data_IF_691785321893
#
_entry.id   IF_691785321893
#
_cell.length_a   1.000
_cell.length_b   1.000
_cell.length_c   1.000
_cell.angle_alpha   90.00
_cell.angle_beta   90.00
_cell.angle_gamma   90.00
#
_symmetry.space_group_name_H-M   'P 1'
#
loop_
_entity.id
_entity.type
_entity.pdbx_description
1 polymer ?
#
# COMPACT_ATOMS: atom_id res chain seq x y z
N UNK A 1 -41.85 -39.32 34.91
CA UNK A 1 -42.17 -38.38 33.48
C UNK A 1 -42.18 -37.04 34.19
N UNK A 2 -40.46 -36.59 33.70
CA UNK A 2 -39.61 -36.31 32.80
C UNK A 2 -38.54 -36.19 32.88
N UNK A 3 -37.46 -36.48 32.57
CA UNK A 3 -35.75 -36.40 32.50
C UNK A 3 -35.69 -34.90 31.79
N UNK A 4 -35.12 -33.52 32.25
CA UNK A 4 -34.77 -32.76 31.34
C UNK A 4 -33.59 -32.37 31.12
N UNK A 5 -33.21 -32.68 30.10
CA UNK A 5 -32.12 -32.72 29.24
C UNK A 5 -31.88 -31.37 28.73
N UNK A 6 -31.19 -30.80 29.21
CA UNK A 6 -30.12 -29.60 29.27
C UNK A 6 -29.10 -29.53 27.99
N UNK A 7 -29.53 -28.87 26.79
CA UNK A 7 -28.83 -29.38 25.55
C UNK A 7 -27.66 -28.06 25.85
N UNK A 8 -26.82 -28.16 26.00
CA UNK A 8 -25.42 -26.76 26.04
C UNK A 8 -25.38 -27.06 24.54
N UNK A 9 -25.85 -25.99 23.55
CA UNK A 9 -26.17 -25.64 22.65
C UNK A 9 -24.56 -24.72 22.50
N UNK A 10 -23.17 -25.70 22.58
CA UNK A 10 -21.88 -24.87 22.09
C UNK A 10 -22.29 -24.04 21.06
N UNK A 11 -22.59 -22.92 20.79
CA UNK A 11 -22.21 -22.09 19.69
C UNK A 11 -20.68 -21.87 19.22
N UNK A 12 -20.28 -22.80 18.31
CA UNK A 12 -18.84 -22.50 18.25
C UNK A 12 -18.92 -21.11 17.00
N UNK A 13 -18.50 -20.17 17.81
CA UNK A 13 -17.97 -19.14 17.47
C UNK A 13 -16.92 -19.06 16.33
N UNK A 14 -17.07 -19.10 15.23
CA UNK A 14 -16.33 -19.29 14.28
C UNK A 14 -15.43 -17.88 13.78
N UNK A 15 -14.46 -18.17 14.47
CA UNK A 15 -13.72 -16.98 14.29
C UNK A 15 -13.10 -17.17 12.82
N UNK A 16 -13.93 -16.44 11.56
CA UNK A 16 -13.27 -16.26 10.79
C UNK A 16 -12.06 -15.22 10.69
N UNK A 17 -10.69 -15.97 10.62
CA UNK A 17 -9.50 -15.20 10.57
C UNK A 17 -9.82 -14.16 9.07
N UNK A 18 -9.98 -13.13 10.05
CA UNK A 18 -9.64 -11.97 8.55
C UNK A 18 -8.23 -12.10 8.60
N UNK A 19 -8.06 -12.89 7.23
CA UNK A 19 -6.55 -12.58 7.07
C UNK A 19 -6.57 -11.80 6.02
N UNK A 20 -5.89 -10.88 6.78
CA UNK A 20 -5.94 -9.55 5.89
C UNK A 20 -5.29 -9.03 4.66
N UNK A 21 -6.07 -9.17 3.60
CA UNK A 21 -5.82 -9.56 2.85
C UNK A 21 -5.07 -9.26 2.03
N UNK A 22 -3.83 -9.82 1.96
CA UNK A 22 -2.07 -8.92 1.36
C UNK A 22 -2.84 -8.95 0.07
N UNK A 23 -2.59 -7.72 -0.63
CA UNK A 23 -2.58 -7.17 -1.61
C UNK A 23 -1.63 -7.35 -2.81
N UNK A 24 -0.15 -7.51 -1.96
CA UNK A 24 0.82 -7.75 -2.42
C UNK A 24 0.84 -9.53 -1.71
N UNK A 25 0.86 -10.33 -2.76
CA UNK A 25 1.35 -11.95 -2.85
C UNK A 25 3.21 -11.77 -2.56
N UNK A 26 3.06 -11.80 -1.20
CA UNK A 26 4.67 -11.65 -0.49
C UNK A 26 5.11 -13.13 -0.53
N UNK A 27 6.61 -13.56 -0.74
CA UNK A 27 6.79 -14.85 -0.63
C UNK A 27 7.90 -14.13 0.19
N UNK A 28 8.98 -15.00 1.11
CA UNK A 28 10.24 -15.33 1.48
C UNK A 28 11.03 -16.08 0.56
N UNK A 29 12.60 -15.77 -0.04
CA UNK A 29 13.44 -16.73 -0.69
C UNK A 29 14.54 -17.10 1.06
N UNK A 30 15.16 -17.63 0.31
CA UNK A 30 16.24 -19.09 1.51
C UNK A 30 16.85 -17.73 2.31
N UNK A 31 17.34 -16.53 1.78
CA UNK A 31 17.96 -15.73 2.72
C UNK A 31 16.49 -15.04 3.85
N UNK A 32 15.80 -15.15 3.67
CA UNK A 32 14.39 -15.30 4.37
C UNK A 32 14.33 -13.07 3.84
N UNK A 33 14.25 -12.68 2.51
CA UNK A 33 14.44 -11.72 2.13
C UNK A 33 12.68 -11.87 1.50
N UNK A 34 11.95 -10.84 1.58
CA UNK A 34 10.38 -10.21 0.99
C UNK A 34 10.27 -10.17 -0.73
N UNK A 35 10.05 -11.36 -1.13
CA UNK A 35 9.74 -11.15 -2.91
C UNK A 35 8.38 -11.20 -2.83
N UNK A 36 7.96 -10.16 -3.76
CA UNK A 36 6.70 -9.84 -4.16
C UNK A 36 6.45 -10.49 -5.28
N UNK A 37 5.22 -11.50 -5.38
CA UNK A 37 4.62 -12.45 -6.46
C UNK A 37 3.79 -11.59 -7.27
N UNK A 38 3.97 -11.67 -8.26
CA UNK A 38 3.05 -10.75 -9.62
C UNK A 38 2.57 -11.51 -10.31
N UNK A 39 0.97 -11.66 -10.51
CA UNK A 39 0.55 -12.62 -11.70
C UNK A 39 0.48 -12.07 -12.90
N UNK A 40 1.02 -10.81 -13.32
CA UNK A 40 0.86 -10.29 -14.53
C UNK A 40 2.74 -8.85 -14.76
N UNK A 41 2.92 -9.26 -15.71
CA UNK A 41 3.60 -7.69 -16.21
C UNK A 41 2.90 -6.87 -15.90
N UNK A 42 3.73 -5.30 -15.46
CA UNK A 42 3.09 -4.31 -15.62
C UNK A 42 2.59 -3.79 -16.63
N UNK A 43 1.02 -3.12 -16.36
CA UNK A 43 0.13 -2.72 -17.77
C UNK A 43 0.92 -1.31 -18.55
N UNK A 44 1.78 -1.33 -19.62
CA UNK A 44 1.60 -0.82 -20.63
C UNK A 44 1.43 0.96 -20.13
N UNK A 45 -0.50 1.16 -20.24
CA UNK A 45 -0.71 2.69 -19.44
C UNK A 45 -0.31 2.86 -18.06
N UNK A 46 0.87 2.06 -17.25
CA UNK A 46 1.65 2.24 -16.27
C UNK A 46 2.88 3.47 -17.03
N UNK A 47 3.41 3.27 -17.65
CA UNK A 47 4.46 3.17 -18.18
C UNK A 47 4.16 5.00 -19.09
N UNK A 48 3.22 5.51 -19.06
CA UNK A 48 2.68 6.49 -20.30
C UNK A 48 3.44 7.45 -18.84
N UNK A 49 4.41 8.98 -19.19
CA UNK A 49 4.39 10.01 -18.90
C UNK A 49 3.15 10.86 -18.93
N UNK A 50 2.66 11.94 -17.61
CA UNK A 50 1.47 12.30 -17.61
C UNK A 50 2.14 13.66 -17.19
N UNK A 51 1.06 15.05 -17.29
CA UNK A 51 1.72 15.86 -16.88
C UNK A 51 0.27 16.36 -15.41
N UNK A 52 0.54 17.28 -14.31
CA UNK A 52 -0.21 17.40 -13.24
C UNK A 52 0.10 19.27 -12.90
N UNK A 53 -0.59 19.70 -13.31
CA UNK A 53 -0.41 21.42 -13.00
C UNK A 53 0.92 22.41 -13.87
N UNK A 54 1.22 21.40 -15.23
CA UNK A 54 2.38 22.22 -15.31
C UNK A 54 3.83 20.97 -15.10
N UNK A 55 4.07 20.32 -14.75
CA UNK A 55 4.55 19.22 -13.81
C UNK A 55 4.65 18.04 -14.62
N UNK A 56 5.75 17.51 -15.36
CA UNK A 56 5.71 16.60 -15.83
C UNK A 56 6.15 15.27 -15.09
N UNK A 57 5.33 14.09 -14.62
CA UNK A 57 5.86 12.90 -14.42
C UNK A 57 6.21 11.84 -15.38
N UNK A 58 6.91 11.00 -15.26
CA UNK A 58 7.56 10.16 -16.30
C UNK A 58 7.68 9.08 -15.24
N UNK A 59 6.66 7.75 -15.46
CA UNK A 59 7.07 6.60 -14.19
C UNK A 59 7.93 5.69 -15.25
N UNK A 60 9.17 4.92 -13.98
CA UNK A 60 9.68 4.00 -13.98
C UNK A 60 9.43 2.93 -14.84
N UNK A 61 10.30 2.80 -15.96
CA UNK A 61 9.87 1.00 -16.54
C UNK A 61 10.35 -0.37 -15.37
N UNK A 62 11.13 -0.13 -14.94
CA UNK A 62 11.42 -1.05 -13.24
C UNK A 62 11.73 -0.04 -12.39
N UNK A 63 11.59 -1.30 -11.29
CA UNK A 63 11.54 -0.30 -9.90
C UNK A 63 12.20 -1.46 -8.59
N UNK A 64 12.56 -2.61 -9.42
CA UNK A 64 13.69 -3.76 -8.51
C UNK A 64 14.63 -3.24 -8.07
N UNK A 65 14.74 -3.18 -6.28
CA UNK A 65 15.96 -2.70 -5.65
C UNK A 65 15.74 -1.53 -5.51
N UNK A 66 14.54 -0.33 -5.96
CA UNK A 66 14.80 0.92 -5.91
C UNK A 66 14.20 0.96 -4.23
N UNK A 67 15.06 2.04 -3.79
CA UNK A 67 14.94 2.67 -2.15
C UNK A 67 15.06 4.17 -2.33
N UNK A 68 14.10 4.75 -1.58
CA UNK A 68 13.48 6.42 -1.29
C UNK A 68 13.30 6.69 0.11
N UNK A 69 14.28 7.67 0.61
CA UNK A 69 13.55 8.02 1.91
C UNK A 69 13.11 9.37 1.61
N UNK A 70 12.20 9.81 2.62
CA UNK A 70 11.32 11.04 2.17
C UNK A 70 10.22 11.14 3.42
N UNK A 71 9.14 11.94 3.49
CA UNK A 71 7.56 11.98 3.78
C UNK A 71 6.51 11.07 3.46
N UNK A 72 6.17 10.32 4.00
CA UNK A 72 4.74 10.24 3.99
C UNK A 72 3.68 10.71 4.45
N UNK A 73 2.36 10.95 3.48
CA UNK A 73 0.81 11.22 4.49
C UNK A 73 0.18 10.29 4.26
N UNK A 74 -0.80 10.24 4.50
CA UNK A 74 -2.44 9.43 4.33
C UNK A 74 -3.67 10.13 3.67
N UNK A 75 -4.32 9.48 2.43
CA UNK A 75 -5.54 10.06 1.98
C UNK A 75 -6.56 9.12 2.69
N UNK A 76 -7.78 9.93 2.54
CA UNK A 76 -8.70 9.38 3.88
C UNK A 76 -10.20 9.43 2.99
N UNK A 77 -11.23 9.40 3.64
CA UNK A 77 -12.58 9.23 2.96
C UNK A 77 -12.97 9.71 1.66
N UNK A 78 -12.68 11.06 1.41
CA UNK A 78 -13.00 11.56 0.07
C UNK A 78 -12.37 10.84 -0.94
N UNK A 79 -11.56 9.82 -0.86
CA UNK A 79 -11.21 9.68 -1.96
C UNK A 79 -11.46 7.46 -2.07
N UNK A 80 -12.38 7.44 -0.94
CA UNK A 80 -13.18 5.94 -0.96
C UNK A 80 -13.60 5.52 -1.73
N UNK A 81 -13.76 4.30 -2.55
CA UNK A 81 -14.85 4.23 -3.55
C UNK A 81 -14.38 4.60 -5.08
N UNK A 82 -13.64 5.64 -5.42
CA UNK A 82 -13.02 5.89 -6.43
C UNK A 82 -11.82 5.43 -6.94
N UNK A 83 -11.87 5.59 -8.40
CA UNK A 83 -10.72 3.89 -9.13
C UNK A 83 -9.25 5.50 -9.11
N UNK A 84 -8.64 4.59 -8.53
CA UNK A 84 -7.15 4.87 -8.57
C UNK A 84 -6.64 4.69 -10.17
N UNK A 85 -5.31 5.09 -10.34
CA UNK A 85 -4.66 5.39 -11.43
C UNK A 85 -4.34 4.23 -12.41
N UNK A 86 -4.23 3.10 -12.03
CA UNK A 86 -4.62 1.64 -12.31
C UNK A 86 -5.77 0.71 -13.00
N UNK A 87 -6.99 2.00 -12.47
CA UNK A 87 -8.26 1.70 -12.53
C UNK A 87 -8.58 1.05 -11.29
N UNK A 88 -8.18 0.80 -10.52
CA UNK A 88 -8.82 -0.46 -9.05
C UNK A 88 -9.71 0.68 -8.07
N UNK A 89 -10.39 0.13 -7.25
CA UNK A 89 -11.16 0.91 -6.30
C UNK A 89 -10.61 1.14 -5.22
N UNK A 90 -9.72 2.46 -4.78
CA UNK A 90 -9.45 2.24 -3.82
C UNK A 90 -10.17 2.06 -2.56
N UNK A 91 -9.90 1.77 -1.71
CA UNK A 91 -10.40 1.01 -0.20
C UNK A 91 -9.21 1.53 0.99
N UNK A 92 -9.76 2.74 1.90
CA UNK A 92 -8.89 2.90 2.89
C UNK A 92 -8.18 1.89 3.82
N UNK A 93 -9.40 0.98 3.99
CA UNK A 93 -9.63 -0.41 4.72
C UNK A 93 -8.46 -1.30 4.39
N UNK A 94 -7.56 -1.41 3.02
CA UNK A 94 -6.84 -2.23 2.66
C UNK A 94 -5.43 -1.39 2.53
N UNK A 95 -4.65 -2.01 2.35
CA UNK A 95 -2.94 -1.70 2.28
C UNK A 95 -2.24 -1.56 1.19
N UNK A 96 -2.68 -0.10 0.51
CA UNK A 96 -2.49 0.50 -0.91
C UNK A 96 -1.71 2.00 -0.43
N UNK A 97 -1.07 2.26 -1.45
CA UNK A 97 -0.35 3.79 -1.26
C UNK A 97 -0.55 4.69 -3.28
N UNK A 98 -0.01 5.43 -3.09
CA UNK A 98 0.42 6.55 -4.38
C UNK A 98 1.20 6.67 -4.37
N UNK A 99 2.43 6.64 -5.37
CA UNK A 99 3.45 7.58 -5.52
C UNK A 99 3.61 7.90 -6.79
N UNK A 100 4.31 9.02 -7.17
CA UNK A 100 4.17 9.79 -8.70
C UNK A 100 4.82 8.95 -9.96
N UNK A 101 6.10 8.48 -9.55
CA UNK A 101 6.88 7.70 -10.48
C UNK A 101 7.15 6.06 -10.67
N UNK A 102 6.67 5.02 -9.32
CA UNK A 102 7.14 4.39 -9.53
C UNK A 102 6.00 3.06 -10.40
N UNK A 103 6.45 1.93 -11.27
CA UNK A 103 5.35 0.96 -11.88
C UNK A 103 4.17 0.91 -10.72
N UNK A 104 3.29 0.84 -11.74
CA UNK A 104 2.01 0.16 -11.11
C UNK A 104 1.57 -0.84 -12.04
N UNK A 105 0.95 -1.57 -10.75
CA UNK A 105 1.15 -1.76 -9.63
C UNK A 105 2.59 -2.30 -9.23
N UNK A 106 2.88 -1.68 -8.29
CA UNK A 106 4.46 -2.19 -7.35
C UNK A 106 3.97 -2.49 -5.41
N UNK A 107 4.88 -3.55 -5.43
CA UNK A 107 4.69 -3.79 -3.80
C UNK A 107 6.34 -2.86 -3.33
N UNK A 108 5.20 -2.31 -2.15
CA UNK A 108 6.88 -1.47 -1.51
C UNK A 108 7.03 -2.09 -0.05
N UNK A 109 7.24 -2.21 0.46
CA UNK A 109 7.95 -2.23 2.02
C UNK A 109 8.17 -0.48 2.46
N UNK A 110 7.23 -0.46 3.56
CA UNK A 110 7.60 1.50 4.06
C UNK A 110 7.74 1.12 5.67
N UNK A 111 8.81 1.87 5.96
CA UNK A 111 9.57 1.87 7.41
C UNK A 111 9.11 3.61 7.96
N UNK A 112 8.81 3.13 8.73
CA UNK A 112 8.52 4.69 10.10
C UNK A 112 9.63 4.64 10.76
N UNK A 113 10.50 5.48 10.04
CA UNK A 113 11.92 6.08 10.52
C UNK A 113 11.85 6.21 12.16
N UNK A 114 10.62 7.00 12.75
CA UNK A 114 11.08 7.38 14.08
C UNK A 114 10.50 6.51 15.39
N UNK A 115 9.95 5.30 14.50
CA UNK A 115 9.64 3.94 15.50
C UNK A 115 9.62 2.60 14.95
N UNK A 116 10.56 2.57 13.71
CA UNK A 116 10.98 0.77 13.42
C UNK A 116 9.73 0.37 12.86
N UNK A 117 8.30 0.32 12.51
CA UNK A 117 7.17 -0.13 11.92
C UNK A 117 7.74 -0.20 10.75
N UNK A 118 7.14 -0.94 9.91
CA UNK A 118 6.92 -1.37 8.97
C UNK A 118 5.64 -1.96 8.32
N UNK A 119 5.24 -1.79 7.09
CA UNK A 119 4.30 -2.80 6.58
C UNK A 119 4.60 -2.72 4.92
N UNK A 120 4.13 -3.78 4.35
CA UNK A 120 4.17 -3.87 2.93
C UNK A 120 3.01 -3.52 2.14
N UNK A 121 2.55 -2.58 1.09
CA UNK A 121 1.97 -2.21 0.44
C UNK A 121 1.75 -2.28 -1.20
N UNK A 122 0.53 -1.93 -1.49
CA UNK A 122 0.66 -1.63 -3.16
C UNK A 122 0.06 -0.59 -3.39
N UNK A 123 1.33 -0.07 -4.56
CA UNK A 123 1.40 1.16 -5.38
C UNK A 123 -0.13 0.56 -6.32
N UNK A 124 -1.00 1.21 -6.68
CA UNK A 124 -1.78 1.29 -7.28
C UNK A 124 -2.69 2.44 -7.72
N UNK A 125 -2.03 3.80 -7.11
CA UNK A 125 -2.10 5.03 -7.96
C UNK A 125 -0.84 6.11 -7.89
N UNK A 126 -1.11 7.15 -8.14
CA UNK A 126 -0.92 8.26 -8.99
C UNK A 126 -0.91 9.44 -7.78
N UNK A 127 0.60 10.15 -7.47
CA UNK A 127 0.54 11.14 -6.43
C UNK A 127 1.77 10.75 -5.30
N UNK A 128 1.91 11.64 -4.29
CA UNK A 128 2.16 13.11 -4.13
C UNK A 128 1.91 13.96 -5.24
N UNK A 129 1.44 14.81 -5.50
CA UNK A 129 2.09 15.94 -6.84
C UNK A 129 3.08 17.10 -5.79
N UNK A 130 4.07 17.58 -6.78
CA UNK A 130 4.60 18.90 -6.60
C UNK A 130 3.43 19.84 -6.17
N UNK A 131 2.67 19.78 -7.11
CA UNK A 131 2.05 21.01 -6.92
C UNK A 131 0.43 21.09 -6.01
N UNK A 132 0.58 20.17 -5.34
CA UNK A 132 0.18 19.56 -4.21
C UNK A 132 0.15 20.32 -2.83
N UNK A 133 1.19 21.36 -2.98
CA UNK A 133 2.05 21.90 -1.82
C UNK A 133 2.15 23.38 -1.80
N UNK A 134 0.96 23.33 -1.05
CA UNK A 134 1.22 24.77 0.24
C UNK A 134 2.38 24.16 1.28
N UNK A 135 2.64 25.13 2.20
CA UNK A 135 3.89 24.71 3.42
C UNK A 135 3.93 23.59 4.08
N UNK A 136 5.03 23.05 3.81
CA UNK A 136 5.40 21.81 4.92
C UNK A 136 5.35 20.82 3.71
N UNK A 137 4.93 19.96 3.31
CA UNK A 137 4.44 18.93 2.33
C UNK A 137 5.97 18.73 1.20
N UNK A 138 6.91 19.46 0.98
CA UNK A 138 7.55 19.61 0.28
C UNK A 138 8.37 18.62 -0.63
N UNK A 139 8.35 17.23 0.58
CA UNK A 139 9.07 15.92 0.43
C UNK A 139 8.47 15.16 0.61
N UNK A 140 7.04 14.98 0.51
CA UNK A 140 6.09 13.88 -0.19
C UNK A 140 6.40 12.90 -0.88
N UNK A 141 6.51 11.80 -0.37
CA UNK A 141 7.37 10.90 -1.50
C UNK A 141 6.18 9.80 -2.15
N UNK A 142 5.10 9.46 -0.48
CA UNK A 142 4.11 8.51 -0.90
C UNK A 142 3.14 9.10 -0.19
N UNK A 143 2.03 8.59 -0.64
CA UNK A 143 0.21 8.73 0.28
C UNK A 143 -0.33 7.52 0.45
N UNK A 144 -0.36 7.14 1.66
CA UNK A 144 -0.50 5.61 2.41
C UNK A 144 -2.04 5.67 2.72
N UNK A 145 -2.74 4.61 2.30
CA UNK A 145 -4.07 4.67 2.93
C UNK A 145 -3.92 4.94 4.37
N UNK A 146 -5.39 5.02 4.69
CA UNK A 146 -5.61 5.09 6.26
C UNK A 146 -4.97 3.87 6.99
N UNK A 147 -5.35 2.78 6.82
CA UNK A 147 -4.75 1.15 7.56
C UNK A 147 -3.35 1.12 7.48
N UNK A 148 -2.82 1.35 6.44
CA UNK A 148 -1.30 1.51 6.37
C UNK A 148 -0.94 2.10 7.38
N UNK A 149 -1.42 4.01 7.36
CA UNK A 149 -1.18 4.98 8.41
C UNK A 149 -1.64 4.28 9.42
N UNK A 150 -2.16 3.93 10.25
CA UNK A 150 -2.88 3.03 11.66
C UNK A 150 -1.44 2.59 11.83
N UNK A 151 -1.07 1.35 10.91
CA UNK A 151 -0.10 0.34 11.52
C UNK A 151 0.94 0.94 11.68
N UNK A 152 1.17 2.29 10.88
CA UNK A 152 3.12 2.45 11.02
C UNK A 152 2.88 3.28 12.08
N UNK A 153 1.71 3.46 12.73
CA UNK A 153 1.40 4.78 13.88
C UNK A 153 1.79 6.01 13.31
N UNK A 154 1.34 6.85 12.39
CA UNK A 154 1.32 7.86 12.28
C UNK A 154 0.68 8.85 11.70
N UNK A 155 -0.90 7.95 11.78
CA UNK A 155 -2.16 8.33 11.30
C UNK A 155 -2.58 9.68 12.21
N UNK A 156 -2.96 9.71 13.42
CA UNK A 156 -2.82 11.67 14.62
C UNK A 156 -1.86 12.15 14.05
N UNK A 157 -0.72 11.46 13.81
CA UNK A 157 0.17 13.10 13.67
C UNK A 157 -0.07 13.71 11.24
N UNK A 158 -0.65 12.91 11.11
CA UNK A 158 -1.25 13.32 9.65
C UNK A 158 0.87 12.65 8.85
N UNK A 159 1.13 13.04 9.21
CA UNK A 159 2.88 12.64 7.91
C UNK A 159 3.73 11.94 9.23
N UNK A 160 4.91 11.16 8.50
CA UNK A 160 5.93 10.70 8.75
C UNK A 160 7.02 10.81 7.84
N UNK A 161 8.17 10.92 8.73
CA UNK A 161 9.49 10.13 7.88
C UNK A 161 9.89 8.83 7.78
N UNK A 162 9.43 8.32 6.06
CA UNK A 162 9.65 7.52 6.49
C UNK A 162 11.02 6.61 4.91
N UNK A 163 11.01 5.44 5.01
CA UNK A 163 11.85 4.87 3.78
C UNK A 163 10.93 3.64 3.20
N UNK A 164 11.05 3.94 1.62
CA UNK A 164 10.82 2.64 1.02
C UNK A 164 11.51 2.06 0.32
N UNK A 165 10.84 0.58 0.27
CA UNK A 165 12.01 -0.34 -0.63
C UNK A 165 11.44 -0.91 -1.37
N UNK A 166 10.92 -1.20 -2.99
CA UNK A 166 10.45 -1.88 -3.87
C UNK A 166 10.52 -2.90 -3.91
N UNK A 167 9.77 -3.75 -3.27
CA UNK A 167 10.16 -5.77 -3.27
C UNK A 167 10.71 -6.53 -4.64
N UNK A 168 11.48 -7.05 -4.83
CA UNK A 168 11.88 -7.45 -6.00
C UNK A 168 10.60 -8.50 -6.41
N UNK A 169 10.15 -8.23 -7.83
CA UNK A 169 9.62 -8.72 -8.60
C UNK A 169 9.71 -10.28 -8.80
N UNK A 170 8.96 -11.47 -8.58
CA UNK A 170 8.68 -12.70 -9.59
C UNK A 170 7.22 -12.42 -10.30
N UNK A 171 7.21 -12.85 -11.82
CA UNK A 171 6.61 -12.75 -12.78
C UNK A 171 6.27 -14.17 -12.69
N UNK A 172 4.92 -14.92 -12.58
CA UNK A 172 4.60 -15.94 -12.84
C UNK A 172 4.47 -15.85 -14.67
N UNK A 173 4.85 -17.10 -14.86
CA UNK A 173 5.15 -17.20 -16.29
C UNK A 173 4.15 -18.57 -17.25
#
# INVERSE_FOLDING_TARGET
MKKLMFLMTVIALSATSHKAQAICNVKYNESGESIAVMEKKYPRASRRSYNIKGVKYTPLIKADGFVQEGKASWYGRPFHGRKTANGEIYNMFRYTAAHPTLPIPSCVKVTNLQNGKSVVVRVNDRGPYKSDLGTDTSNRIIDLSLKAAIQLGFRKKGVADVKIEVLPTEVLH
#
